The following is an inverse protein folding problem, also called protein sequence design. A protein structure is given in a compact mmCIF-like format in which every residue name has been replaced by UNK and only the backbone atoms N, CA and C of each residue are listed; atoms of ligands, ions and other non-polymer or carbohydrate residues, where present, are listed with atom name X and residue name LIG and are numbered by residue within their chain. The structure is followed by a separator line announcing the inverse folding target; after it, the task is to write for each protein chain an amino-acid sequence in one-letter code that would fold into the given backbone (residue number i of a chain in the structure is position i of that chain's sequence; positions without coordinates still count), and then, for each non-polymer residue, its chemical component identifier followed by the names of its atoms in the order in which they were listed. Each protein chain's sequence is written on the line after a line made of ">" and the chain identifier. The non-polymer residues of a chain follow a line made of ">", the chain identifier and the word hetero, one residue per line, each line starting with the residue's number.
data_IF_268996104939
#
_entry.id   IF_268996104939
#
_cell.length_a   1.000
_cell.length_b   1.000
_cell.length_c   1.000
_cell.angle_alpha   90.00
_cell.angle_beta   90.00
_cell.angle_gamma   90.00
#
_symmetry.space_group_name_H-M   'P 1'
#
loop_
_entity.id
_entity.type
_entity.pdbx_description
1 polymer ?
#
# COMPACT_ATOMS: atom_id res chain seq x y z
N UNK A 1 16.29 -7.53 9.68
CA UNK A 1 16.99 -8.21 8.25
C UNK A 1 16.21 -7.89 7.06
N UNK A 2 16.31 -7.07 6.16
CA UNK A 2 15.23 -7.45 4.68
C UNK A 2 15.44 -8.01 3.49
N UNK A 3 14.39 -9.19 4.28
CA UNK A 3 14.14 -10.16 3.01
C UNK A 3 13.72 -9.85 1.61
N UNK A 4 14.68 -9.46 1.02
CA UNK A 4 14.24 -9.05 -0.20
C UNK A 4 13.36 -9.45 -1.14
N UNK A 5 13.47 -11.16 -0.78
CA UNK A 5 12.78 -11.78 -1.27
C UNK A 5 11.11 -11.73 -1.26
N UNK A 6 10.75 -11.77 0.02
CA UNK A 6 9.04 -11.16 0.22
C UNK A 6 8.58 -10.07 -0.07
N UNK A 7 9.47 -8.56 -0.18
CA UNK A 7 9.02 -7.64 -0.52
C UNK A 7 8.42 -8.08 -2.39
N UNK A 8 9.11 -8.74 -2.85
CA UNK A 8 8.95 -9.01 -4.38
C UNK A 8 7.36 -9.40 -4.83
N UNK A 9 7.20 -11.10 -3.94
CA UNK A 9 5.91 -11.86 -3.68
C UNK A 9 4.74 -10.85 -3.74
N UNK A 10 4.90 -9.97 -2.40
CA UNK A 10 3.84 -8.88 -2.66
C UNK A 10 3.59 -7.67 -2.97
N UNK A 11 4.25 -7.42 -4.08
CA UNK A 11 4.51 -6.59 -5.06
C UNK A 11 3.69 -7.34 -6.58
N UNK A 12 3.90 -8.74 -6.50
CA UNK A 12 3.08 -9.44 -7.51
C UNK A 12 1.69 -9.75 -6.84
N UNK A 13 1.59 -10.15 -6.07
CA UNK A 13 0.05 -10.17 -5.67
C UNK A 13 -0.73 -8.88 -5.74
N UNK A 14 -0.03 -7.85 -5.79
CA UNK A 14 -0.86 -6.50 -5.59
C UNK A 14 -1.02 -6.26 -7.30
N UNK A 15 -0.01 -6.84 -8.09
CA UNK A 15 -0.28 -6.87 -9.60
C UNK A 15 -1.08 -7.60 -9.97
N UNK A 16 -1.08 -8.65 -9.42
CA UNK A 16 -2.18 -9.88 -9.96
C UNK A 16 -3.80 -9.24 -10.02
N UNK A 17 -3.92 -8.60 -8.13
CA UNK A 17 -5.07 -8.37 -7.98
C UNK A 17 -5.75 -7.01 -8.84
N UNK A 18 -4.15 -6.28 -8.75
CA UNK A 18 -4.97 -4.90 -9.85
C UNK A 18 -5.15 -5.85 -11.62
N UNK A 19 -4.77 -6.70 -11.88
CA UNK A 19 -4.74 -7.11 -13.74
C UNK A 19 -6.47 -7.68 -13.74
N UNK A 20 -6.45 -8.74 -12.36
CA UNK A 20 -7.99 -8.94 -12.28
C UNK A 20 -9.01 -8.11 -12.21
N UNK A 21 -8.89 -7.19 -11.51
CA UNK A 21 -9.51 -6.06 -11.17
C UNK A 21 -10.10 -5.38 -12.78
N UNK A 22 -8.92 -5.12 -13.34
CA UNK A 22 -9.10 -4.57 -14.79
C UNK A 22 -9.94 -5.55 -15.75
N UNK A 23 -9.47 -6.50 -15.99
CA UNK A 23 -10.02 -8.07 -16.83
C UNK A 23 -11.39 -7.93 -16.43
N UNK A 24 -11.89 -8.20 -15.02
CA UNK A 24 -13.45 -8.25 -14.62
C UNK A 24 -13.88 -6.34 -14.74
N UNK A 25 -13.42 -5.55 -14.82
CA UNK A 25 -13.81 -4.27 -14.85
C UNK A 25 -14.47 -3.90 -16.79
N UNK A 26 -13.81 -4.59 -17.44
CA UNK A 26 -14.17 -5.22 -18.86
C UNK A 26 -15.99 -5.35 -19.17
N UNK A 27 -15.58 -6.77 -18.51
CA UNK A 27 -16.93 -7.42 -18.39
C UNK A 27 -18.36 -6.71 -17.37
N UNK A 28 -18.22 -5.75 -16.56
CA UNK A 28 -19.38 -5.67 -15.82
C UNK A 28 -19.90 -4.11 -15.87
N UNK A 29 -21.05 -3.51 -15.90
CA UNK A 29 -21.44 -1.73 -16.22
C UNK A 29 -21.33 -1.62 -14.81
N UNK A 30 -21.63 -0.49 -14.45
CA UNK A 30 -21.74 0.32 -12.90
C UNK A 30 -23.07 0.04 -12.59
N UNK A 31 -23.98 -0.58 -13.45
CA UNK A 31 -25.50 -1.34 -13.03
C UNK A 31 -25.37 -2.78 -12.29
N UNK A 32 -24.48 -3.06 -12.86
CA UNK A 32 -24.01 -4.43 -12.66
C UNK A 32 -23.36 -4.87 -11.27
N UNK A 33 -22.60 -3.88 -10.99
CA UNK A 33 -22.47 -4.20 -9.78
C UNK A 33 -22.86 -3.38 -8.64
N UNK A 34 -23.85 -2.30 -9.07
CA UNK A 34 -25.33 -1.71 -7.89
C UNK A 34 -25.93 -2.88 -7.60
N UNK A 35 -26.30 -3.67 -8.48
CA UNK A 35 -27.59 -4.53 -8.81
C UNK A 35 -26.83 -5.75 -8.04
N UNK A 36 -25.92 -6.06 -7.98
CA UNK A 36 -25.41 -7.48 -7.57
C UNK A 36 -24.38 -6.72 -6.34
N UNK A 37 -24.80 -7.30 -4.93
CA UNK A 37 -24.02 -7.44 -4.16
C UNK A 37 -22.80 -8.27 -3.80
N UNK A 38 -22.96 -9.23 -4.64
CA UNK A 38 -21.78 -10.28 -4.61
C UNK A 38 -20.73 -9.98 -5.74
N UNK A 39 -20.90 -9.07 -6.62
CA UNK A 39 -19.73 -8.45 -7.60
C UNK A 39 -19.57 -7.07 -6.59
N UNK A 40 -20.00 -6.55 -6.04
CA UNK A 40 -19.57 -5.69 -5.80
C UNK A 40 -18.75 -6.18 -3.98
N UNK A 41 -19.32 -7.27 -3.65
CA UNK A 41 -18.08 -7.44 -2.55
C UNK A 41 -16.88 -7.98 -3.20
N UNK A 42 -17.15 -8.69 -3.98
CA UNK A 42 -15.86 -9.29 -5.46
C UNK A 42 -14.69 -7.93 -5.21
N UNK A 43 -15.12 -7.50 -6.10
CA UNK A 43 -14.38 -5.90 -6.54
C UNK A 43 -13.89 -5.13 -4.90
N UNK A 44 -14.69 -5.50 -3.64
CA UNK A 44 -14.20 -4.73 -2.27
C UNK A 44 -13.05 -5.76 -1.77
N UNK A 45 -13.35 -7.19 -2.11
CA UNK A 45 -12.47 -8.12 -1.42
C UNK A 45 -10.82 -7.72 -2.37
N UNK A 46 -10.77 -7.34 -3.70
CA UNK A 46 -9.18 -6.80 -4.33
C UNK A 46 -8.37 -6.21 -3.98
N UNK A 47 -9.68 -5.08 -3.53
CA UNK A 47 -8.99 -3.80 -2.70
C UNK A 47 -8.29 -4.01 -1.22
N UNK A 48 -9.23 -4.99 -0.42
CA UNK A 48 -8.67 -5.31 0.88
C UNK A 48 -7.27 -5.77 0.46
N UNK A 49 -7.16 -6.87 -0.53
CA UNK A 49 -5.83 -7.61 -0.74
C UNK A 49 -5.00 -6.71 -1.01
N UNK A 50 -5.02 -5.75 -1.50
CA UNK A 50 -4.14 -4.86 -2.07
C UNK A 50 -3.59 -3.64 -0.89
N UNK A 51 -4.69 -3.49 -0.21
CA UNK A 51 -4.58 -2.78 1.18
C UNK A 51 -3.62 -3.40 2.43
N UNK A 52 -4.44 -4.85 2.10
CA UNK A 52 -3.15 -5.63 3.02
C UNK A 52 -1.33 -5.87 3.04
N UNK A 53 -1.63 -6.38 1.57
CA UNK A 53 -0.30 -6.20 1.11
C UNK A 53 0.74 -4.61 0.98
N UNK A 54 -0.10 -3.78 0.85
CA UNK A 54 0.58 -2.43 0.74
C UNK A 54 0.73 -2.15 2.43
N UNK A 55 0.27 -2.32 3.32
CA UNK A 55 0.46 -2.56 4.55
C UNK A 55 1.23 -3.24 5.42
N UNK A 56 1.68 -3.95 5.30
CA UNK A 56 2.63 -5.34 5.12
C UNK A 56 4.28 -4.87 4.69
N UNK A 57 3.94 -4.12 3.27
CA UNK A 57 5.04 -3.24 3.10
C UNK A 57 5.27 -2.12 3.33
N UNK A 58 4.48 -1.05 3.62
CA UNK A 58 4.74 -0.05 4.71
C UNK A 58 5.04 -0.22 5.80
N UNK A 59 4.93 -1.53 6.90
CA UNK A 59 5.56 -1.48 8.25
C UNK A 59 6.92 -2.23 8.03
N UNK A 60 7.21 -2.75 6.70
CA UNK A 60 8.71 -3.26 6.53
C UNK A 60 9.61 -2.03 6.24
N UNK A 61 9.09 -1.44 5.84
CA UNK A 61 9.57 0.27 5.66
C UNK A 61 9.74 0.98 7.04
N UNK A 62 8.28 0.89 7.20
CA UNK A 62 8.68 1.91 9.15
C UNK A 62 9.67 1.36 10.19
N UNK A 63 9.81 0.14 9.98
CA UNK A 63 10.83 -0.48 11.00
C UNK A 63 12.13 -0.52 10.20
N UNK A 64 12.16 -0.63 9.12
CA UNK A 64 13.41 -0.46 8.97
C UNK A 64 14.02 1.08 8.47
N UNK A 65 12.98 2.08 8.52
CA UNK A 65 13.48 3.16 9.01
C UNK A 65 13.33 3.29 10.55
N UNK A 66 14.08 2.94 11.53
CA UNK A 66 15.16 3.63 12.53
C UNK A 66 15.95 4.38 11.66
N UNK A 67 15.91 4.50 11.03
CA UNK A 67 16.84 5.57 10.48
C UNK A 67 16.02 6.92 11.59
N UNK A 68 16.65 7.33 12.53
CA UNK A 68 16.18 8.07 13.64
C UNK A 68 15.63 9.56 12.70
N UNK A 69 14.18 10.12 12.12
CA UNK A 69 14.00 11.24 11.71
C UNK A 69 14.01 11.69 13.08
N UNK A 70 14.96 12.83 12.99
CA UNK A 70 15.40 13.99 14.51
C UNK A 70 13.90 14.60 14.67
N UNK A 71 12.64 14.55 13.77
CA UNK A 71 11.73 15.10 14.23
C UNK A 71 10.55 14.66 14.96
N UNK A 72 10.40 12.93 14.81
CA UNK A 72 9.38 12.24 15.05
C UNK A 72 9.47 12.19 16.93
N UNK A 73 10.18 13.02 17.64
CA UNK A 73 9.71 13.29 19.28
C UNK A 73 9.83 14.64 19.53
N UNK A 74 8.53 15.35 19.03
CA UNK A 74 7.91 17.00 19.63
C UNK A 74 8.88 17.30 18.71
N UNK A 75 8.05 18.57 17.95
CA UNK A 75 8.34 19.39 16.80
C UNK A 75 9.00 19.15 15.59
N UNK A 76 8.35 19.50 14.58
CA UNK A 76 8.97 19.60 13.48
C UNK A 76 9.33 21.15 13.40
N UNK A 77 10.46 22.14 13.73
CA UNK A 77 10.88 23.38 13.89
C UNK A 77 12.15 23.27 12.38
N UNK A 78 11.26 24.31 11.51
CA UNK A 78 12.54 24.76 10.31
C UNK A 78 13.66 24.67 10.91
N UNK A 79 14.81 24.18 10.73
CA UNK A 79 16.43 24.43 11.01
C UNK A 79 17.03 24.53 9.54
N UNK A 80 16.87 25.52 9.56
CA UNK A 80 18.32 26.04 8.66
C UNK A 80 19.21 25.43 9.44
N UNK A 81 20.28 25.12 8.64
CA UNK A 81 22.06 24.56 8.94
C UNK A 81 22.54 26.18 9.05
N UNK A 82 24.49 25.86 8.89
CA UNK A 82 24.98 25.36 10.21
C UNK A 82 26.09 25.91 11.56
N UNK A 83 26.47 24.96 12.42
CA UNK A 83 27.41 26.19 13.11
C UNK A 83 28.54 26.64 12.44
N UNK A 84 28.85 27.29 12.66
CA UNK A 84 30.26 28.41 12.31
C UNK A 84 31.18 29.17 13.69
N UNK A 85 32.04 28.72 13.94
CA UNK A 85 33.08 29.19 14.82
C UNK A 85 32.74 30.40 15.74
#
# INVERSE_FOLDING_TARGET
>A
MREKVKDRGRLEHILEAINEIQEYKSQYTLEDVKNSKLVFYGFTKFVEVIGEAVQKLWQSYSVASYIPCPYAKGFCPLQGEPKGS
#
